data_IF_944083273456
#
_entry.id   IF_944083273456
#
_cell.length_a   1.000
_cell.length_b   1.000
_cell.length_c   1.000
_cell.angle_alpha   90.00
_cell.angle_beta   90.00
_cell.angle_gamma   90.00
#
_symmetry.space_group_name_H-M   'P 1'
#
loop_
_entity.id
_entity.type
_entity.pdbx_description
1 polymer ?
#
# COMPACT_ATOMS: atom_id res chain seq x y z
N UNK A 1 -28.13 -18.05 25.30
CA UNK A 1 -28.63 -18.74 24.50
C UNK A 1 -28.95 -18.57 22.94
N UNK A 2 -28.61 -18.06 21.68
CA UNK A 2 -29.42 -17.93 20.90
C UNK A 2 -30.54 -18.77 21.11
N UNK A 3 -31.49 -17.67 20.61
CA UNK A 3 -33.20 -18.55 19.88
C UNK A 3 -32.78 -18.60 18.59
N UNK A 4 -33.88 -19.85 18.34
CA UNK A 4 -34.20 -19.99 17.03
C UNK A 4 -34.12 -18.69 15.83
N UNK A 5 -35.06 -17.98 15.96
CA UNK A 5 -35.15 -16.38 15.02
C UNK A 5 -33.51 -15.79 15.21
N UNK A 6 -32.74 -15.75 16.13
CA UNK A 6 -31.80 -15.35 16.26
C UNK A 6 -30.42 -16.18 15.39
N UNK A 7 -30.90 -17.27 15.44
CA UNK A 7 -29.73 -18.00 14.65
C UNK A 7 -30.83 -17.62 12.99
N UNK A 8 -31.67 -17.39 12.68
CA UNK A 8 -32.81 -17.23 11.38
C UNK A 8 -31.73 -15.91 10.63
N UNK A 9 -32.20 -14.98 11.39
CA UNK A 9 -31.52 -13.57 11.19
C UNK A 9 -30.10 -13.58 10.87
N UNK A 10 -29.10 -14.51 11.74
CA UNK A 10 -27.27 -14.12 11.48
C UNK A 10 -27.17 -15.05 10.42
N UNK A 11 -27.98 -16.24 9.68
CA UNK A 11 -27.55 -16.98 8.76
C UNK A 11 -27.92 -16.23 7.74
N UNK A 12 -29.21 -15.48 7.52
CA UNK A 12 -30.07 -14.77 6.92
C UNK A 12 -29.05 -13.57 5.98
N UNK A 13 -28.52 -12.60 7.08
CA UNK A 13 -27.77 -11.83 7.26
C UNK A 13 -26.24 -11.94 6.13
N UNK A 14 -25.58 -13.27 7.03
CA UNK A 14 -24.26 -14.00 7.01
C UNK A 14 -24.37 -14.02 4.99
N UNK A 15 -25.84 -14.92 4.78
CA UNK A 15 -25.19 -15.45 3.41
C UNK A 15 -25.59 -14.32 2.31
N UNK A 16 -26.43 -12.83 2.68
CA UNK A 16 -26.55 -12.21 1.95
C UNK A 16 -24.87 -11.60 1.65
N UNK A 17 -24.50 -11.01 3.28
CA UNK A 17 -23.14 -10.47 2.69
C UNK A 17 -21.84 -11.71 1.59
N UNK A 18 -21.94 -12.66 2.25
CA UNK A 18 -21.38 -13.56 1.21
C UNK A 18 -21.30 -13.38 -0.17
N UNK A 19 -23.20 -13.24 -0.35
CA UNK A 19 -23.53 -13.34 -1.89
C UNK A 19 -23.20 -12.17 -2.26
N UNK A 20 -23.69 -10.70 -1.67
CA UNK A 20 -23.35 -9.82 -2.41
C UNK A 20 -21.60 -9.47 -2.81
N UNK A 21 -20.77 -10.08 -1.33
CA UNK A 21 -19.26 -9.67 -1.78
C UNK A 21 -18.66 -10.58 -2.87
N UNK A 22 -19.72 -11.80 -2.86
CA UNK A 22 -19.27 -13.02 -4.17
C UNK A 22 -19.53 -12.19 -5.54
N UNK A 23 -20.82 -11.34 -5.77
CA UNK A 23 -21.15 -10.67 -6.68
C UNK A 23 -20.06 -9.20 -7.27
N UNK A 24 -19.95 -8.47 -6.35
CA UNK A 24 -19.18 -7.32 -6.50
C UNK A 24 -17.67 -7.83 -6.66
N UNK A 25 -17.27 -8.99 -5.75
CA UNK A 25 -16.17 -9.15 -6.41
C UNK A 25 -15.60 -9.43 -7.67
N UNK A 26 -17.13 -10.76 -8.55
CA UNK A 26 -16.79 -11.14 -9.50
C UNK A 26 -16.77 -9.73 -10.77
N UNK A 27 -17.70 -9.20 -10.84
CA UNK A 27 -17.77 -7.78 -11.62
C UNK A 27 -16.37 -7.47 -11.47
N UNK A 28 -15.89 -6.80 -10.48
CA UNK A 28 -14.64 -5.68 -10.23
C UNK A 28 -13.43 -7.24 -11.01
N UNK A 29 -13.58 -8.32 -11.05
CA UNK A 29 -12.89 -9.75 -11.78
C UNK A 29 -12.90 -9.01 -13.42
N UNK A 30 -14.14 -9.10 -13.51
CA UNK A 30 -14.64 -9.23 -15.15
C UNK A 30 -14.04 -7.52 -15.62
N UNK A 31 -14.24 -6.47 -14.66
CA UNK A 31 -13.66 -5.34 -15.10
C UNK A 31 -11.92 -5.32 -15.11
N UNK A 32 -11.46 -5.61 -14.09
CA UNK A 32 -9.82 -5.74 -14.35
C UNK A 32 -9.06 -6.80 -15.46
N UNK A 33 -10.06 -8.02 -15.80
CA UNK A 33 -9.56 -9.02 -17.13
C UNK A 33 -9.57 -8.04 -18.21
N UNK A 34 -10.66 -7.50 -18.48
CA UNK A 34 -10.99 -6.16 -19.42
C UNK A 34 -9.80 -5.27 -19.54
N UNK A 35 -9.16 -4.65 -18.78
CA UNK A 35 -8.33 -3.34 -18.64
C UNK A 35 -7.15 -4.04 -18.93
N UNK A 36 -6.57 -5.29 -18.12
CA UNK A 36 -5.36 -6.00 -18.39
C UNK A 36 -4.91 -6.80 -18.99
N UNK A 37 -5.95 -7.47 -20.25
CA UNK A 37 -6.04 -8.77 -20.72
C UNK A 37 -5.03 -8.20 -21.85
N UNK A 38 -4.50 -7.60 -22.24
CA UNK A 38 -3.79 -6.86 -23.41
C UNK A 38 -2.43 -6.95 -22.80
N UNK A 39 -2.08 -6.75 -21.44
CA UNK A 39 -0.77 -6.82 -21.18
C UNK A 39 -0.46 -8.50 -20.42
N UNK A 40 -1.38 -9.18 -20.05
CA UNK A 40 -1.00 -10.50 -19.83
C UNK A 40 -0.62 -11.00 -20.72
N UNK A 41 -1.40 -11.03 -22.13
CA UNK A 41 -1.39 -11.63 -23.33
C UNK A 41 0.27 -11.31 -23.74
N UNK A 42 0.61 -10.06 -24.28
CA UNK A 42 1.96 -9.58 -24.43
C UNK A 42 2.86 -9.86 -23.67
N UNK A 43 2.93 -10.13 -22.28
CA UNK A 43 4.17 -10.58 -21.48
C UNK A 43 4.26 -11.61 -20.91
N UNK A 44 3.20 -12.86 -21.98
CA UNK A 44 2.71 -14.12 -21.89
C UNK A 44 2.62 -14.86 -19.96
N UNK A 45 1.79 -13.46 -19.44
CA UNK A 45 1.27 -14.41 -18.54
C UNK A 45 0.79 -15.82 -18.55
N UNK A 46 0.85 -17.08 -17.52
CA UNK A 46 0.64 -18.12 -17.22
C UNK A 46 -0.99 -17.56 -16.64
N UNK A 47 -1.74 -18.47 -17.42
CA UNK A 47 -3.17 -18.39 -16.80
C UNK A 47 -3.34 -19.03 -15.24
N UNK A 48 -2.22 -20.05 -14.58
CA UNK A 48 -2.41 -20.49 -13.47
C UNK A 48 -1.66 -19.18 -12.83
N UNK A 49 -0.68 -18.69 -13.02
CA UNK A 49 -0.28 -17.83 -12.11
C UNK A 49 -1.50 -16.02 -12.06
N UNK A 50 -1.86 -16.11 -13.39
CA UNK A 50 -2.94 -15.18 -13.40
C UNK A 50 -4.41 -15.39 -12.27
N UNK A 51 -4.39 -16.22 -11.95
CA UNK A 51 -5.83 -17.28 -11.14
C UNK A 51 -5.35 -17.33 -9.43
N UNK A 52 -4.34 -18.05 -9.45
CA UNK A 52 -3.83 -18.26 -8.04
C UNK A 52 -2.69 -16.80 -7.39
N UNK A 53 -1.54 -16.40 -7.99
CA UNK A 53 -1.01 -15.18 -7.46
C UNK A 53 -1.61 -13.94 -7.98
N UNK A 54 -2.53 -13.56 -8.59
CA UNK A 54 -3.16 -12.48 -9.08
C UNK A 54 -4.59 -12.35 -8.53
N UNK A 55 -5.96 -13.39 -8.99
CA UNK A 55 -7.27 -13.34 -8.41
C UNK A 55 -7.61 -13.49 -7.15
N UNK A 56 -7.01 -14.38 -6.89
CA UNK A 56 -7.14 -14.87 -5.76
C UNK A 56 -6.45 -14.05 -4.50
N UNK A 57 -5.54 -13.43 -4.78
CA UNK A 57 -4.88 -12.52 -3.74
C UNK A 57 -5.62 -11.09 -3.95
N UNK A 58 -6.62 -10.92 -4.91
CA UNK A 58 -6.66 -9.77 -5.76
C UNK A 58 -8.80 -9.27 -4.37
N UNK A 59 -9.03 -11.04 -4.62
CA UNK A 59 -10.23 -10.95 -3.98
C UNK A 59 -10.30 -10.92 -2.50
N UNK A 60 -8.71 -11.43 -1.99
CA UNK A 60 -8.63 -11.55 -0.20
C UNK A 60 -8.51 -9.75 -0.01
N UNK A 61 -7.65 -9.36 -0.84
CA UNK A 61 -7.49 -7.72 -0.98
C UNK A 61 -8.64 -6.82 -0.63
N UNK A 62 -8.87 -6.67 -1.92
CA UNK A 62 -10.53 -5.74 -2.35
C UNK A 62 -11.30 -6.15 -1.51
N UNK A 63 -11.93 -7.76 -1.09
CA UNK A 63 -12.72 -8.17 -0.81
C UNK A 63 -12.90 -7.78 0.94
N UNK A 64 -11.94 -7.11 1.33
CA UNK A 64 -11.34 -6.89 2.72
C UNK A 64 -11.50 -6.18 2.94
N UNK A 65 -10.93 -5.42 2.00
CA UNK A 65 -11.27 -3.81 1.78
C UNK A 65 -12.82 -2.98 1.53
N UNK A 66 -13.56 -3.26 0.58
CA UNK A 66 -14.92 -3.41 0.80
C UNK A 66 -15.67 -3.79 2.00
N UNK A 67 -15.23 -5.05 2.64
CA UNK A 67 -16.16 -5.25 3.49
C UNK A 67 -17.08 -4.67 4.17
N UNK A 68 -16.23 -3.36 4.97
CA UNK A 68 -18.08 -2.49 5.55
C UNK A 68 -18.99 -2.05 4.86
N UNK A 69 -18.48 -1.58 4.11
CA UNK A 69 -19.36 -1.00 2.84
C UNK A 69 -20.18 -2.54 2.41
N UNK A 70 -20.11 -3.29 1.97
CA UNK A 70 -20.72 -4.49 1.83
C UNK A 70 -21.56 -5.08 2.91
N UNK A 71 -21.18 -5.12 4.28
CA UNK A 71 -21.41 -5.50 5.69
C UNK A 71 -23.21 -4.07 5.50
N UNK A 72 -22.93 -2.79 5.21
CA UNK A 72 -23.70 -1.83 5.39
C UNK A 72 -25.13 -2.13 4.54
N UNK A 73 -24.35 -2.69 3.27
CA UNK A 73 -25.38 -2.70 1.93
C UNK A 73 -26.26 -3.94 2.56
N UNK A 74 -25.79 -5.26 2.99
CA UNK A 74 -26.28 -6.21 3.34
C UNK A 74 -27.08 -6.16 4.57
N UNK A 75 -27.06 -5.60 5.05
CA UNK A 75 -27.91 -5.49 6.58
C UNK A 75 -29.27 -4.17 5.84
N UNK A 76 -29.57 -3.25 4.69
CA UNK A 76 -30.39 -2.99 4.08
C UNK A 76 -30.98 -3.74 3.23
N UNK A 77 -30.11 -4.16 2.82
CA UNK A 77 -30.80 -5.66 1.78
C UNK A 77 -31.41 -6.03 2.31
N UNK A 78 -30.82 -7.26 2.95
CA UNK A 78 -32.04 -8.33 3.89
C UNK A 78 -32.59 -8.12 4.90
N UNK A 79 -32.57 -6.96 5.66
CA UNK A 79 -33.76 -6.11 6.03
C UNK A 79 -35.27 -6.10 5.27
N UNK A 80 -34.43 -5.04 4.33
CA UNK A 80 -36.10 -4.71 3.57
C UNK A 80 -36.28 -5.80 3.07
N UNK A 81 -35.69 -6.88 2.85
CA UNK A 81 -36.55 -8.41 1.83
C UNK A 81 -37.65 -8.48 2.96
N UNK A 82 -36.71 -9.04 4.06
CA UNK A 82 -37.96 -9.71 5.61
C UNK A 82 -39.00 -8.75 6.01
N UNK A 83 -38.49 -7.26 5.41
CA UNK A 83 -40.01 -6.69 5.89
C UNK A 83 -41.22 -6.69 4.51
N UNK A 84 -40.55 -7.12 3.29
CA UNK A 84 -41.24 -7.21 2.20
C UNK A 84 -42.15 -8.55 2.21
N UNK A 85 -41.27 -9.42 2.93
CA UNK A 85 -41.81 -10.93 2.67
C UNK A 85 -43.03 -11.01 4.37
N UNK A 86 -43.06 -9.93 4.98
CA UNK A 86 -44.15 -9.69 5.60
C UNK A 86 -43.17 -10.28 7.26
N UNK A 87 -42.09 -10.81 7.61
CA UNK A 87 -41.09 -11.58 8.11
C UNK A 87 -41.13 -10.73 10.17
N UNK A 88 -40.76 -9.32 9.70
CA UNK A 88 -40.77 -8.98 10.82
C UNK A 88 -41.84 -8.99 11.54
N UNK A 89 -42.83 -8.52 11.05
CA UNK A 89 -44.44 -8.15 11.76
C UNK A 89 -44.71 -9.19 12.74
N UNK A 90 -44.45 -10.49 12.55
CA UNK A 90 -44.99 -11.90 13.69
C UNK A 90 -44.01 -11.74 14.89
N UNK A 91 -42.31 -11.18 14.33
CA UNK A 91 -41.28 -10.72 15.20
C UNK A 91 -41.73 -9.87 16.22
N UNK A 92 -42.11 -8.51 15.47
CA UNK A 92 -43.02 -7.42 16.79
C UNK A 92 -44.14 -7.46 17.89
N UNK A 93 -45.11 -8.05 16.70
CA UNK A 93 -46.44 -8.67 17.80
C UNK A 93 -45.89 -10.13 18.80
N UNK A 94 -44.76 -10.37 18.56
CA UNK A 94 -44.20 -11.62 19.48
C UNK A 94 -44.13 -10.96 21.10
N UNK A 95 -44.54 -9.62 21.13
CA UNK A 95 -44.12 -8.95 22.57
C UNK A 95 -42.60 -8.92 22.56
N UNK A 96 -41.76 -8.72 21.92
CA UNK A 96 -40.22 -8.89 22.28
C UNK A 96 -39.69 -7.64 22.50
N UNK A 97 -38.62 -7.02 23.04
CA UNK A 97 -38.22 -5.56 22.90
C UNK A 97 -37.83 -5.30 21.54
N UNK A 98 -37.61 -4.13 21.07
CA UNK A 98 -36.70 -3.83 20.18
C UNK A 98 -35.30 -3.64 20.00
N UNK A 99 -34.87 -4.26 21.20
CA UNK A 99 -33.03 -4.32 21.52
C UNK A 99 -33.10 -5.20 21.56
N UNK A 100 -33.70 -6.87 21.52
CA UNK A 100 -34.14 -8.16 21.60
C UNK A 100 -33.61 -8.63 19.66
N UNK A 101 -34.30 -7.22 19.24
CA UNK A 101 -34.35 -7.78 17.57
C UNK A 101 -33.26 -7.35 16.87
N UNK A 102 -32.21 -5.99 17.55
CA UNK A 102 -31.05 -5.89 16.98
C UNK A 102 -29.95 -6.83 17.34
N UNK A 103 -30.27 -7.83 18.42
CA UNK A 103 -29.18 -8.50 19.09
C UNK A 103 -28.50 -9.17 17.71
N UNK A 104 -29.06 -9.85 17.05
CA UNK A 104 -28.72 -10.81 15.95
C UNK A 104 -27.59 -10.55 14.97
N UNK A 105 -28.13 -8.67 14.51
CA UNK A 105 -27.21 -7.72 13.74
C UNK A 105 -25.99 -7.71 14.48
N UNK A 106 -25.89 -7.46 15.86
CA UNK A 106 -24.88 -7.24 16.22
C UNK A 106 -23.56 -8.64 16.41
N UNK A 107 -24.30 -9.53 16.73
CA UNK A 107 -23.75 -10.72 16.50
C UNK A 107 -22.85 -10.96 15.44
N UNK A 108 -23.92 -10.63 13.90
CA UNK A 108 -23.38 -11.28 12.99
C UNK A 108 -22.34 -10.26 12.68
N UNK A 109 -22.55 -8.88 12.54
CA UNK A 109 -21.57 -7.77 12.33
C UNK A 109 -19.87 -7.49 13.05
N UNK A 110 -20.20 -8.42 14.54
CA UNK A 110 -19.17 -9.06 15.14
C UNK A 110 -18.25 -9.63 14.96
N UNK A 111 -18.86 -10.85 14.64
CA UNK A 111 -18.37 -12.32 13.97
C UNK A 111 -17.72 -11.29 12.55
N UNK A 112 -18.19 -10.43 11.99
CA UNK A 112 -17.30 -9.86 10.32
C UNK A 112 -16.35 -9.55 10.57
N UNK A 113 -16.64 -8.33 11.40
CA UNK A 113 -15.49 -7.48 12.55
C UNK A 113 -14.27 -8.45 12.56
N UNK A 114 -14.54 -9.23 13.40
CA UNK A 114 -13.42 -10.13 13.83
C UNK A 114 -12.72 -10.91 12.70
N UNK A 115 -13.61 -11.86 11.86
CA UNK A 115 -12.92 -11.80 10.78
C UNK A 115 -12.13 -11.06 9.65
N UNK A 116 -12.55 -10.05 9.25
CA UNK A 116 -11.77 -8.82 8.76
C UNK A 116 -10.69 -8.38 9.45
N UNK A 117 -10.19 -8.07 10.97
CA UNK A 117 -9.63 -7.59 11.31
C UNK A 117 -8.28 -9.28 11.42
N UNK A 118 -8.59 -10.34 11.51
CA UNK A 118 -8.17 -11.16 10.99
C UNK A 118 -7.16 -11.32 9.98
N UNK A 119 -7.83 -11.14 8.79
CA UNK A 119 -7.68 -11.07 7.43
C UNK A 119 -6.37 -9.81 7.09
N UNK A 120 -6.94 -8.25 7.95
CA UNK A 120 -6.53 -7.56 7.62
C UNK A 120 -5.03 -7.41 8.54
N UNK A 121 -4.99 -8.19 9.40
CA UNK A 121 -3.49 -8.37 10.45
C UNK A 121 -2.31 -9.20 9.95
N UNK A 122 -3.14 -10.30 9.19
CA UNK A 122 -1.97 -11.67 8.79
C UNK A 122 -2.25 -11.93 7.33
N UNK A 123 -3.17 -12.04 6.60
CA UNK A 123 -3.78 -12.31 5.53
C UNK A 123 -3.76 -11.77 4.24
N UNK A 124 -4.33 -10.45 4.45
CA UNK A 124 -4.61 -9.33 3.34
C UNK A 124 -2.88 -8.92 2.94
N UNK A 125 -1.98 -8.46 3.75
CA UNK A 125 -0.62 -8.32 3.63
C UNK A 125 0.29 -9.11 2.66
N UNK A 126 -0.15 -10.33 3.43
CA UNK A 126 0.76 -11.70 2.30
C UNK A 126 0.49 -11.94 1.11
N UNK A 127 -1.33 -11.80 1.28
CA UNK A 127 -2.17 -11.84 -0.48
C UNK A 127 -1.32 -10.64 -1.43
N UNK A 128 -1.34 -9.52 -0.30
CA UNK A 128 -1.33 -8.15 -1.33
C UNK A 128 0.13 -7.76 -1.75
N UNK A 129 0.97 -8.69 -1.22
CA UNK A 129 2.56 -8.39 -1.42
C UNK A 129 2.65 -9.79 -2.97
N UNK A 130 1.81 -10.83 -2.88
CA UNK A 130 1.64 -11.67 -3.79
C UNK A 130 1.10 -11.01 -5.03
N UNK A 131 0.12 -10.34 -4.78
CA UNK A 131 -0.19 -9.46 -6.03
C UNK A 131 0.29 -8.45 -6.62
N UNK A 132 1.15 -7.87 -5.93
CA UNK A 132 2.21 -7.06 -6.27
C UNK A 132 3.33 -7.18 -6.73
N UNK A 133 3.55 -8.86 -6.66
CA UNK A 133 4.80 -9.14 -6.98
C UNK A 133 4.75 -9.46 -8.94
N UNK A 134 3.05 -10.54 -8.84
CA UNK A 134 2.59 -10.28 -10.07
C UNK A 134 2.49 -9.24 -11.17
N UNK A 135 1.78 -8.34 -10.40
CA UNK A 135 1.93 -7.30 -11.31
C UNK A 135 3.21 -6.55 -11.50
N UNK A 136 4.07 -6.27 -11.34
CA UNK A 136 5.70 -5.75 -11.51
C UNK A 136 6.15 -6.42 -12.43
N UNK A 137 6.06 -8.21 -12.30
CA UNK A 137 6.35 -8.83 -13.63
C UNK A 137 5.70 -8.43 -14.76
N UNK A 138 4.61 -8.60 -14.48
CA UNK A 138 3.53 -8.82 -15.99
C UNK A 138 2.76 -7.71 -16.34
N UNK A 139 2.80 -6.61 -15.36
CA UNK A 139 1.24 -5.45 -15.58
C UNK A 139 1.75 -4.16 -16.07
N UNK A 140 2.94 -3.94 -14.31
CA UNK A 140 3.30 -2.46 -13.69
C UNK A 140 4.29 -1.83 -14.69
N UNK A 141 4.40 -0.69 -15.19
CA UNK A 141 5.35 0.06 -15.79
C UNK A 141 6.29 0.35 -14.75
N UNK A 142 7.63 0.76 -15.37
CA UNK A 142 8.57 1.23 -14.60
C UNK A 142 8.61 1.86 -13.38
N UNK A 143 9.19 1.84 -12.53
CA UNK A 143 8.96 2.18 -11.30
C UNK A 143 10.18 3.95 -11.53
N UNK A 144 9.12 5.17 -11.12
CA UNK A 144 9.28 6.51 -11.54
C UNK A 144 9.13 7.00 -10.20
N UNK A 145 10.14 7.56 -9.51
CA UNK A 145 10.20 8.37 -8.46
C UNK A 145 10.43 9.75 -8.70
N UNK A 146 9.56 11.08 -8.39
CA UNK A 146 9.64 12.01 -8.92
C UNK A 146 9.99 13.08 -7.28
N UNK A 147 11.02 14.50 -7.55
CA UNK A 147 11.17 14.79 -6.21
C UNK A 147 11.46 14.36 -4.97
N UNK A 148 12.33 13.30 -5.34
CA UNK A 148 13.05 12.55 -4.01
C UNK A 148 13.69 13.59 -3.31
N UNK A 149 13.30 13.92 -2.16
CA UNK A 149 14.06 14.26 -0.67
C UNK A 149 13.89 13.58 0.49
N UNK A 150 15.05 12.77 0.75
CA UNK A 150 15.23 12.66 2.49
C UNK A 150 17.03 13.05 3.02
N UNK A 151 16.45 13.14 4.23
CA UNK A 151 17.75 13.57 5.18
C UNK A 151 18.54 11.88 5.67
N UNK A 152 19.63 11.90 5.76
CA UNK A 152 20.50 10.66 5.78
C UNK A 152 21.33 10.77 7.29
N UNK A 153 21.65 10.07 8.04
CA UNK A 153 22.95 10.35 8.92
C UNK A 153 23.91 10.89 8.28
N UNK A 154 24.56 12.01 9.23
CA UNK A 154 25.73 12.18 9.60
C UNK A 154 25.26 13.98 8.93
N UNK A 155 24.27 14.31 9.06
CA UNK A 155 23.56 15.73 8.71
C UNK A 155 23.56 15.67 6.66
N UNK A 156 23.08 15.19 6.57
CA UNK A 156 23.17 14.59 4.76
C UNK A 156 21.85 14.68 4.15
N UNK A 157 21.66 15.81 3.55
CA UNK A 157 20.02 15.80 2.56
C UNK A 157 20.47 15.49 1.51
N UNK A 158 19.75 14.33 0.51
CA UNK A 158 19.65 14.12 -0.40
C UNK A 158 18.71 14.42 -1.44
N UNK A 159 18.48 14.41 -2.61
CA UNK A 159 17.57 14.95 -3.94
C UNK A 159 17.58 15.22 -4.97
N UNK A 160 16.78 14.54 -5.89
CA UNK A 160 16.67 14.33 -7.02
C UNK A 160 15.46 14.37 -7.58
N UNK A 161 15.35 15.19 -8.97
CA UNK A 161 13.97 15.57 -9.76
C UNK A 161 13.39 13.88 -10.14
N UNK A 162 14.23 13.68 -10.76
CA UNK A 162 13.72 11.99 -11.42
C UNK A 162 14.30 10.50 -11.52
N UNK A 163 13.82 9.55 -11.42
CA UNK A 163 14.09 8.27 -10.98
C UNK A 163 13.53 7.48 -12.25
N UNK A 164 13.70 6.68 -13.11
CA UNK A 164 13.17 5.49 -13.93
C UNK A 164 13.78 4.25 -13.75
N UNK A 165 13.12 3.63 -13.52
CA UNK A 165 14.39 1.83 -13.51
C UNK A 165 14.46 1.70 -14.99
N UNK A 166 13.48 1.85 -15.87
CA UNK A 166 14.26 1.82 -17.19
C UNK A 166 15.29 2.25 -17.99
N UNK A 167 15.73 3.58 -17.32
CA UNK A 167 17.28 4.30 -17.79
C UNK A 167 18.19 3.75 -16.68
N UNK A 168 17.89 3.50 -15.30
CA UNK A 168 18.82 2.84 -14.56
C UNK A 168 19.56 4.17 -13.56
N UNK A 169 19.12 5.25 -13.96
CA UNK A 169 19.84 6.51 -13.68
C UNK A 169 19.10 7.72 -12.79
N UNK A 170 19.48 8.83 -12.18
CA UNK A 170 18.78 9.64 -11.46
C UNK A 170 18.83 10.93 -11.91
N UNK A 171 18.11 11.55 -12.19
CA UNK A 171 18.70 13.09 -12.83
C UNK A 171 18.15 14.11 -11.76
N UNK A 172 19.03 15.19 -12.40
CA UNK A 172 19.39 16.66 -11.07
C UNK A 172 19.71 15.90 -9.12
N UNK A 173 20.77 14.79 -9.33
CA UNK A 173 21.09 14.57 -8.21
C UNK A 173 21.95 15.51 -7.04
N UNK A 174 21.64 15.69 -5.91
CA UNK A 174 21.95 16.55 -4.86
C UNK A 174 21.91 16.13 -3.82
N UNK A 175 23.31 16.46 -3.37
CA UNK A 175 23.90 16.09 -1.63
C UNK A 175 24.83 17.44 -1.22
N UNK A 176 23.74 17.73 0.08
CA UNK A 176 24.20 18.61 0.65
C UNK A 176 24.81 18.00 2.21
N UNK A 177 25.40 18.91 2.86
CA UNK A 177 25.86 18.57 4.08
C UNK A 177 26.02 19.23 4.95
N UNK A 178 25.47 19.70 6.31
CA UNK A 178 25.45 20.54 7.34
C UNK A 178 26.56 20.24 8.44
N UNK A 179 27.11 21.24 8.42
CA UNK A 179 27.56 21.53 10.57
C UNK A 179 26.84 21.55 11.36
N UNK A 180 27.04 21.55 12.57
CA UNK A 180 26.05 21.56 14.15
C UNK A 180 25.38 22.64 13.86
N UNK A 181 25.98 23.80 13.06
CA UNK A 181 25.36 25.59 13.11
C UNK A 181 24.16 25.44 11.77
N UNK A 182 24.32 24.51 11.40
CA UNK A 182 22.62 24.21 10.42
C UNK A 182 23.57 25.45 8.77
N UNK A 183 24.82 25.56 8.44
CA UNK A 183 25.09 25.69 7.62
C UNK A 183 25.67 24.70 6.81
N UNK A 184 25.51 24.91 5.29
CA UNK A 184 26.00 24.08 4.32
C UNK A 184 27.00 23.88 4.34
N UNK A 185 27.95 23.00 4.44
CA UNK A 185 29.77 22.75 4.60
C UNK A 185 30.09 22.32 3.02
N UNK A 186 29.48 21.07 2.80
CA UNK A 186 29.26 20.51 1.43
C UNK A 186 28.38 20.58 0.46
N UNK A 187 28.53 21.11 -0.79
CA UNK A 187 27.29 20.70 -1.88
C UNK A 187 28.16 19.79 -3.23
N UNK A 188 27.38 19.10 -3.25
CA UNK A 188 27.46 18.23 -4.88
C UNK A 188 25.74 17.80 -5.19
N UNK A 189 26.01 18.13 -6.97
CA UNK A 189 24.83 18.23 -7.69
C UNK A 189 26.06 17.63 -8.94
N UNK A 190 25.13 16.54 -9.55
CA UNK A 190 25.61 16.13 -10.72
C UNK A 190 24.05 16.11 -11.30
N UNK A 191 24.11 15.88 -13.00
CA UNK A 191 23.28 16.10 -14.07
C UNK A 191 22.54 14.92 -14.23
N UNK A 192 22.97 13.76 -13.86
CA UNK A 192 22.83 11.74 -13.75
C UNK A 192 23.73 11.61 -12.70
N UNK A 193 23.13 10.65 -11.90
CA UNK A 193 23.65 9.94 -11.02
C UNK A 193 23.12 8.14 -11.68
N UNK A 194 24.03 7.44 -11.79
CA UNK A 194 23.28 5.56 -11.90
C UNK A 194 24.19 4.92 -10.49
N UNK A 195 23.27 4.40 -9.65
CA UNK A 195 23.50 3.27 -8.42
C UNK A 195 24.43 2.20 -9.50
N UNK A 196 25.30 1.04 -9.18
CA UNK A 196 25.51 -0.01 -9.35
C UNK A 196 24.22 -0.93 -8.82
N UNK A 197 23.46 -1.90 -9.19
CA UNK A 197 22.74 -2.32 -8.31
C UNK A 197 23.19 -3.59 -7.16
N UNK A 198 22.50 -3.14 -5.67
CA UNK A 198 23.38 -3.95 -4.82
C UNK A 198 24.47 -3.76 -4.00
N UNK A 199 24.52 -2.12 -4.45
CA UNK A 199 26.26 -1.74 -4.04
C UNK A 199 25.79 -0.16 -3.62
N UNK A 200 26.51 0.14 -3.03
CA UNK A 200 26.65 1.69 -2.64
C UNK A 200 26.97 2.13 -3.45
N UNK A 201 28.39 1.89 -4.63
CA UNK A 201 28.84 2.69 -5.70
C UNK A 201 27.77 3.10 -6.72
N UNK A 202 28.15 4.90 -6.97
CA UNK A 202 27.80 5.75 -7.53
C UNK A 202 28.61 5.73 -8.91
N UNK A 203 28.07 6.15 -10.25
CA UNK A 203 28.65 6.65 -11.32
C UNK A 203 28.44 8.19 -11.21
N UNK A 204 28.98 9.38 -11.07
CA UNK A 204 27.88 10.78 -11.64
C UNK A 204 28.59 11.02 -12.88
N UNK A 205 27.79 12.05 -13.83
CA UNK A 205 27.90 12.33 -14.67
C UNK A 205 27.72 14.04 -14.99
N UNK A 206 28.57 14.65 -15.37
CA UNK A 206 28.59 16.34 -15.75
C UNK A 206 28.23 16.36 -14.03
N UNK A 207 28.85 17.00 -13.14
CA UNK A 207 29.14 16.75 -12.09
C UNK A 207 30.26 18.32 -11.49
N UNK A 208 29.81 18.96 -10.48
CA UNK A 208 30.17 20.23 -9.49
C UNK A 208 30.15 19.55 -7.88
N UNK A 209 31.31 20.03 -7.43
CA UNK A 209 31.45 19.23 -6.20
C UNK A 209 31.99 20.77 -5.51
N UNK A 210 31.58 21.54 -4.36
CA UNK A 210 32.24 22.70 -3.83
C UNK A 210 32.13 21.67 -2.21
N UNK A 211 33.32 22.52 -1.99
CA UNK A 211 33.34 22.10 -0.38
C UNK A 211 33.71 23.92 0.25
N UNK A 212 32.81 24.26 1.03
CA UNK A 212 32.34 25.46 1.78
C UNK A 212 33.67 25.71 3.11
N UNK A 213 33.99 24.40 3.79
CA UNK A 213 34.62 24.61 4.69
C UNK A 213 35.81 25.17 4.63
N UNK A 214 36.51 25.71 3.58
CA UNK A 214 38.29 26.52 3.89
C UNK A 214 37.57 27.23 3.62
N UNK A 215 38.65 28.42 3.67
CA UNK A 215 38.60 30.10 3.58
C UNK A 215 38.59 30.23 1.61
N UNK A 216 39.44 29.25 1.05
CA UNK A 216 39.18 29.36 -0.19
C UNK A 216 38.29 28.44 -0.71
N UNK A 217 36.74 28.02 -0.64
CA UNK A 217 35.82 26.65 -0.66
C UNK A 217 36.73 26.40 -2.41
N UNK A 218 36.91 24.66 -1.94
CA UNK A 218 37.47 24.11 -3.54
C UNK A 218 36.51 23.78 -4.40
N UNK A 219 36.29 24.62 -5.35
CA UNK A 219 35.43 23.91 -6.57
C UNK A 219 36.28 22.78 -7.47
N UNK A 220 35.36 21.56 -7.27
CA UNK A 220 35.74 20.73 -8.49
C UNK A 220 34.66 20.50 -9.60
N UNK A 221 34.72 20.57 -10.61
CA UNK A 221 33.89 19.57 -11.41
C UNK A 221 34.56 18.71 -13.12
N UNK A 222 33.81 18.15 -13.15
CA UNK A 222 34.27 17.04 -14.47
C UNK A 222 32.99 16.43 -15.11
N UNK A 223 33.64 15.50 -15.93
CA UNK A 223 31.97 15.00 -16.83
C UNK A 223 31.80 13.31 -16.37
N UNK A 224 32.82 12.49 -15.36
CA UNK A 224 32.90 11.72 -14.81
C UNK A 224 33.13 11.45 -13.02
N UNK A 225 32.29 10.48 -12.56
CA UNK A 225 33.65 10.56 -11.34
C UNK A 225 32.65 9.11 -10.42
N UNK A 226 33.42 8.13 -10.55
CA UNK A 226 32.66 6.82 -9.20
C UNK A 226 32.66 7.55 -7.51
N UNK A 227 31.66 7.20 -7.01
CA UNK A 227 32.27 7.51 -5.50
C UNK A 227 31.12 5.90 -4.70
N UNK A 228 31.15 6.58 -3.64
CA UNK A 228 30.21 5.67 -2.45
C UNK A 228 29.76 6.23 -1.41
N UNK A 229 28.44 6.18 -1.31
CA UNK A 229 27.53 6.85 -0.60
C UNK A 229 26.73 5.83 0.62
N UNK A 230 26.29 6.44 1.42
CA UNK A 230 25.42 5.89 2.27
C UNK A 230 24.60 4.81 1.99
N UNK A 231 24.04 5.00 1.24
CA UNK A 231 22.75 4.59 0.42
C UNK A 231 22.42 4.09 -0.62
N UNK A 232 21.86 2.92 -1.09
CA UNK A 232 21.52 2.23 -2.23
C UNK A 232 20.31 2.94 -2.97
N UNK A 233 19.93 2.87 -4.38
CA UNK A 233 18.84 3.35 -5.18
C UNK A 233 17.45 2.22 -4.56
N UNK A 234 17.85 1.14 -4.37
CA UNK A 234 16.66 0.30 -4.01
C UNK A 234 16.01 0.87 -2.70
N UNK A 235 16.74 1.38 -1.83
CA UNK A 235 16.26 2.17 -0.40
C UNK A 235 15.08 3.49 -0.78
N UNK A 236 15.75 4.09 -1.97
CA UNK A 236 15.12 5.36 -2.55
C UNK A 236 14.08 5.10 -3.30
N UNK A 237 14.40 4.20 -4.36
CA UNK A 237 12.96 3.59 -5.42
C UNK A 237 11.84 2.82 -4.97
N UNK A 238 11.20 3.31 -3.73
CA UNK A 238 10.46 1.84 -3.00
C UNK A 238 8.91 3.10 -3.50
N UNK A 239 8.33 1.79 -4.31
CA UNK A 239 6.74 2.05 -4.67
C UNK A 239 6.16 2.49 -3.32
N UNK A 240 5.12 3.90 -3.26
CA UNK A 240 4.45 4.48 -2.03
C UNK A 240 3.43 3.37 -1.75
N UNK A 241 2.85 1.91 -2.61
CA UNK A 241 2.06 0.82 -2.36
C UNK A 241 3.10 -0.43 -1.29
N UNK A 242 4.13 -0.27 -0.92
CA UNK A 242 5.25 -1.08 -0.04
C UNK A 242 4.49 -1.17 1.03
N UNK A 243 3.82 0.13 1.52
CA UNK A 243 3.31 -0.15 2.91
C UNK A 243 1.94 -0.83 3.17
N UNK A 244 1.40 -1.68 1.88
CA UNK A 244 0.23 -2.17 1.89
C UNK A 244 0.57 -3.82 1.80
N UNK A 245 2.12 -3.99 1.60
CA UNK A 245 2.62 -5.27 1.88
C UNK A 245 3.20 -5.71 3.12
N UNK A 246 3.24 -4.49 3.96
CA UNK A 246 3.87 -4.72 5.36
C UNK A 246 3.05 -5.08 6.15
N UNK A 247 3.96 -5.85 7.19
CA UNK A 247 2.51 -5.95 9.07
C UNK A 247 2.55 -5.17 9.63
N UNK A 248 1.89 -5.07 10.32
CA UNK A 248 1.70 -3.72 10.95
C UNK A 248 2.86 -3.68 11.78
N UNK A 249 3.46 -4.46 11.99
CA UNK A 249 5.29 -4.25 13.08
C UNK A 249 5.88 -3.61 11.77
N UNK A 250 6.38 -4.32 10.68
CA UNK A 250 6.78 -4.02 9.50
C UNK A 250 7.08 -2.55 9.22
N UNK A 251 5.21 -1.82 9.29
CA UNK A 251 5.00 -1.10 8.55
C UNK A 251 5.35 0.09 9.60
N UNK A 252 4.93 -0.01 11.01
CA UNK A 252 5.74 1.13 11.96
C UNK A 252 6.80 0.67 11.95
N UNK A 253 7.96 -0.01 12.04
CA UNK A 253 9.55 0.36 11.89
C UNK A 253 9.34 1.10 10.60
N UNK A 254 9.21 0.58 9.59
CA UNK A 254 9.27 1.61 8.26
C UNK A 254 9.01 3.33 8.50
N UNK A 255 7.99 3.83 9.22
CA UNK A 255 7.61 4.75 9.87
C UNK A 255 8.26 5.32 10.30
N UNK A 256 8.98 5.03 11.53
CA UNK A 256 10.07 5.52 12.64
C UNK A 256 11.00 5.12 12.06
N UNK A 257 11.61 4.59 11.04
CA UNK A 257 12.77 4.96 9.87
C UNK A 257 12.72 5.94 8.99
N UNK A 258 11.83 5.85 8.29
CA UNK A 258 11.65 7.11 7.51
C UNK A 258 10.74 8.42 8.23
N UNK A 259 10.35 8.62 9.00
CA UNK A 259 10.23 10.17 10.32
C UNK A 259 11.90 10.34 10.70
N UNK A 260 12.88 9.49 10.74
CA UNK A 260 14.12 9.97 11.38
C UNK A 260 14.82 10.53 9.52
N UNK A 261 14.61 10.05 8.69
CA UNK A 261 14.81 10.80 7.74
C UNK A 261 13.98 12.01 7.07
N UNK A 262 13.31 12.28 7.90
CA UNK A 262 12.20 13.84 7.08
C UNK A 262 11.65 13.61 6.11
N UNK A 263 11.18 12.36 5.20
CA UNK A 263 10.83 11.67 4.45
C UNK A 263 9.02 12.56 3.94
N UNK A 264 9.03 12.62 3.11
CA UNK A 264 7.68 13.24 2.87
C UNK A 264 6.42 12.14 2.68
N UNK A 265 6.55 10.70 2.58
CA UNK A 265 6.07 9.49 2.51
C UNK A 265 5.52 9.29 3.71
N UNK A 266 5.94 9.75 4.84
CA UNK A 266 5.79 9.59 6.54
C UNK A 266 4.36 9.68 6.62
N UNK A 267 3.29 10.86 6.09
CA UNK A 267 1.64 10.63 6.20
C UNK A 267 1.07 10.04 5.56
N UNK A 268 1.74 9.32 3.96
CA UNK A 268 0.77 8.39 3.50
C UNK A 268 1.24 6.61 4.34
N UNK A 269 2.13 6.77 5.09
CA UNK A 269 2.44 5.42 5.96
C UNK A 269 1.85 5.62 6.59
N UNK A 270 1.50 7.02 7.46
CA UNK A 270 0.72 6.66 8.92
C UNK A 270 -1.10 6.20 8.45
N UNK A 271 -1.08 6.71 7.25
CA UNK A 271 -2.70 6.76 7.07
C UNK A 271 -3.11 5.09 6.51
N UNK A 272 -2.08 4.19 6.09
CA UNK A 272 -2.06 2.91 5.73
C UNK A 272 -2.53 2.44 7.23
N UNK A 273 -1.54 2.54 8.23
CA UNK A 273 -1.41 2.30 9.41
C UNK A 273 -2.69 2.45 10.20
N UNK A 274 -3.14 3.15 9.98
CA UNK A 274 -4.49 4.05 10.47
C UNK A 274 -5.74 2.98 9.80
N UNK A 275 -6.23 2.78 8.43
CA UNK A 275 -6.84 2.27 8.10
C UNK A 275 -6.72 0.54 8.12
N UNK A 276 -5.85 0.30 8.80
CA UNK A 276 -5.71 -1.21 9.41
C UNK A 276 -6.22 -1.26 10.65
N UNK A 277 -6.56 0.11 11.38
CA UNK A 277 -7.11 -0.08 13.00
C UNK A 277 -8.25 0.16 13.01
N UNK A 278 -8.91 0.84 11.51
CA UNK A 278 -10.18 1.51 11.68
C UNK A 278 -11.05 0.54 11.17
#
# INVERSE_FOLDING_TARGET
>A
MLSIIDRYIIRKFLTTFFFMLGIIMLFAMVFDISEKLSEFISNKAPITAIFFDYYLNFILFYGNMFSSMIIFLSVIWFTAKMAQDTEIIPIWFSGRPLTRFYRPYLIGATVLMVISLVLNHFIVPWANNNRLAFEEKYYRDDISVEDYHADYPGNQSVYFSNYTNSEGQVHDFTIQRWNDSNEVVYFLKARYAKNYPGTNKWQLKDYYEKDILFPEGTLKFGVKKDTVFNFVMEEMAQRKTIAETMTFSELRNLISREKLKGSAAVSSYQIELQQRTS
#
